data_IF_258822731716
#
_entry.id   IF_258822731716
#
_cell.length_a   1.000
_cell.length_b   1.000
_cell.length_c   1.000
_cell.angle_alpha   90.00
_cell.angle_beta   90.00
_cell.angle_gamma   90.00
#
_symmetry.space_group_name_H-M   'P 1'
#
loop_
_entity.id
_entity.type
_entity.pdbx_description
1 polymer ?
#
# COMPACT_ATOMS: atom_id res chain seq x y z
N UNK A 1 1.49 -15.34 -18.52
CA UNK A 1 2.24 -15.63 -16.98
C UNK A 1 1.93 -14.25 -16.48
N UNK A 2 1.34 -13.64 -15.84
CA UNK A 2 0.99 -13.14 -14.75
C UNK A 2 2.24 -12.92 -13.75
N UNK A 3 3.31 -12.05 -14.11
CA UNK A 3 4.17 -12.53 -12.34
C UNK A 3 3.35 -12.50 -11.02
N UNK A 4 3.35 -13.16 -9.92
CA UNK A 4 2.92 -13.29 -9.10
C UNK A 4 3.66 -13.34 -8.11
N UNK A 5 3.68 -11.83 -7.58
CA UNK A 5 4.50 -11.22 -6.73
C UNK A 5 4.55 -11.49 -5.36
N UNK A 6 3.05 -11.30 -5.18
CA UNK A 6 2.79 -11.65 -3.52
C UNK A 6 2.74 -13.07 -3.59
N UNK A 7 2.57 -13.98 -4.39
CA UNK A 7 2.61 -15.41 -3.58
C UNK A 7 4.27 -15.98 -3.98
N UNK A 8 4.78 -15.73 -4.48
CA UNK A 8 6.49 -15.90 -4.63
C UNK A 8 6.73 -15.39 -3.51
N UNK A 9 6.72 -14.43 -3.10
CA UNK A 9 7.22 -13.70 -1.35
C UNK A 9 6.41 -14.64 -0.54
N UNK A 10 5.35 -14.63 -0.47
CA UNK A 10 4.60 -15.32 0.77
C UNK A 10 5.24 -16.83 0.93
N UNK A 11 5.77 -17.71 -0.50
CA UNK A 11 6.43 -19.04 -0.40
C UNK A 11 7.61 -18.61 0.20
N UNK A 12 8.52 -17.57 0.25
CA UNK A 12 9.64 -17.22 0.54
C UNK A 12 9.70 -17.13 2.15
N UNK A 13 8.78 -16.35 2.42
CA UNK A 13 8.68 -16.26 4.30
C UNK A 13 7.92 -17.18 4.65
N UNK A 14 7.47 -18.07 3.94
CA UNK A 14 7.11 -19.78 4.89
C UNK A 14 8.43 -20.78 4.66
N UNK A 15 9.30 -20.50 3.67
CA UNK A 15 10.08 -21.02 3.54
C UNK A 15 11.10 -20.50 4.44
N UNK A 16 11.35 -19.51 4.86
CA UNK A 16 12.40 -18.54 5.99
C UNK A 16 12.34 -19.40 7.13
N UNK A 17 10.40 -19.24 7.38
CA UNK A 17 10.15 -20.06 8.91
C UNK A 17 10.20 -21.93 9.02
N UNK A 18 10.86 -21.98 7.79
CA UNK A 18 10.65 -23.32 8.15
C UNK A 18 9.23 -24.30 7.51
N UNK A 19 8.29 -23.96 7.31
CA UNK A 19 6.68 -23.96 7.65
C UNK A 19 6.83 -24.85 6.10
N UNK A 20 5.61 -25.95 6.50
CA UNK A 20 4.78 -26.33 5.29
C UNK A 20 3.73 -25.78 4.80
N UNK A 21 3.07 -26.09 3.95
CA UNK A 21 1.95 -24.76 3.11
C UNK A 21 0.50 -25.69 3.89
N UNK A 22 0.51 -26.35 4.96
CA UNK A 22 -0.68 -27.19 6.15
C UNK A 22 0.09 -26.43 7.29
N UNK A 23 0.74 -26.45 7.68
CA UNK A 23 1.52 -25.17 9.52
C UNK A 23 1.07 -24.30 9.02
N UNK A 24 0.97 -23.19 7.65
CA UNK A 24 0.63 -21.52 7.18
C UNK A 24 -0.49 -21.86 7.39
N UNK A 25 -1.32 -22.74 7.24
CA UNK A 25 -2.83 -22.64 6.82
C UNK A 25 -3.29 -22.88 7.73
N UNK A 26 -2.96 -23.67 9.20
CA UNK A 26 -3.15 -23.74 10.61
C UNK A 26 -2.81 -22.43 10.96
N UNK A 27 -1.48 -21.72 10.64
CA UNK A 27 -1.66 -20.67 11.77
C UNK A 27 -2.32 -19.16 10.97
N UNK A 28 -2.96 -19.53 10.12
CA UNK A 28 -3.80 -18.22 9.56
C UNK A 28 -5.08 -18.62 9.63
N UNK A 29 -5.33 -19.69 10.10
CA UNK A 29 -7.26 -20.66 10.31
C UNK A 29 -7.43 -20.38 8.88
N UNK A 30 -7.17 -20.80 7.49
CA UNK A 30 -7.51 -21.17 6.37
C UNK A 30 -6.89 -22.55 5.95
N UNK A 31 -7.77 -22.96 4.74
CA UNK A 31 -7.58 -24.26 4.12
C UNK A 31 -6.47 -24.22 3.21
N UNK A 32 -5.13 -25.34 3.76
CA UNK A 32 -4.15 -25.93 2.50
C UNK A 32 -4.16 -24.90 1.03
N UNK A 33 -5.43 -25.92 0.67
CA UNK A 33 -5.92 -25.21 -0.63
C UNK A 33 -5.63 -23.63 -1.03
N UNK A 34 -5.98 -22.98 -0.12
CA UNK A 34 -5.92 -21.41 0.14
C UNK A 34 -4.68 -20.66 -0.02
N UNK A 35 -4.31 -21.41 0.35
CA UNK A 35 -2.51 -20.95 1.13
C UNK A 35 -1.83 -21.65 -0.55
N UNK A 36 -1.86 -22.31 -1.20
CA UNK A 36 -1.63 -22.60 -2.40
C UNK A 36 -2.24 -22.25 -3.36
N UNK A 37 -3.18 -21.83 -3.38
CA UNK A 37 -4.00 -20.72 -4.70
C UNK A 37 -3.10 -19.45 -4.40
N UNK A 38 -3.05 -19.12 -2.99
CA UNK A 38 -2.27 -17.64 -3.08
C UNK A 38 -0.64 -17.97 -3.45
N UNK A 39 0.30 -19.01 -3.39
CA UNK A 39 1.39 -19.03 -3.61
C UNK A 39 1.63 -19.03 -5.51
N UNK A 40 0.95 -20.08 -6.04
CA UNK A 40 0.79 -19.99 -7.29
C UNK A 40 -0.08 -18.87 -8.28
N UNK A 41 -0.85 -17.84 -7.55
CA UNK A 41 -1.25 -16.69 -8.07
C UNK A 41 -2.11 -16.87 -8.76
N UNK A 42 -3.25 -17.78 -8.35
CA UNK A 42 -4.83 -18.18 -8.72
C UNK A 42 -5.71 -17.07 -7.77
N UNK A 43 -5.95 -16.79 -6.61
CA UNK A 43 -6.22 -16.06 -6.04
C UNK A 43 -5.09 -15.20 -5.32
N UNK A 44 -5.70 -13.41 -5.02
CA UNK A 44 -4.85 -12.39 -3.73
C UNK A 44 -5.93 -13.30 -2.54
N UNK A 45 -4.39 -12.89 -1.55
CA UNK A 45 -5.48 -13.30 -0.63
C UNK A 45 -6.24 -11.96 0.45
N UNK A 46 -6.82 -11.73 1.12
CA UNK A 46 -8.08 -10.71 1.84
C UNK A 46 -7.03 -9.88 2.69
N UNK A 47 -7.33 -8.74 2.89
CA UNK A 47 -7.10 -8.07 4.00
C UNK A 47 -6.64 -8.77 5.27
N UNK A 48 -7.68 -8.88 5.86
CA UNK A 48 -7.38 -10.02 7.41
C UNK A 48 -6.46 -10.89 7.03
N UNK A 49 -6.15 -11.71 5.95
CA UNK A 49 -5.26 -12.59 5.72
C UNK A 49 -3.76 -11.65 5.55
N UNK A 50 -3.55 -11.05 4.81
CA UNK A 50 -2.43 -9.84 4.93
C UNK A 50 -2.10 -9.78 6.06
N UNK A 51 -3.02 -9.32 7.32
CA UNK A 51 -2.61 -8.59 8.51
C UNK A 51 -2.48 -9.95 9.36
N UNK A 52 -2.77 -10.75 9.24
CA UNK A 52 -2.15 -12.28 9.92
C UNK A 52 -1.07 -12.43 9.61
N UNK A 53 -0.95 -12.73 7.48
CA UNK A 53 0.83 -12.97 7.66
C UNK A 53 2.15 -11.88 7.88
N UNK A 54 1.16 -10.56 8.54
CA UNK A 54 2.35 -8.85 8.51
C UNK A 54 2.57 -9.72 9.94
N UNK A 55 1.54 -10.05 10.74
CA UNK A 55 1.83 -10.58 12.39
C UNK A 55 2.79 -11.19 12.74
N UNK A 56 2.60 -12.94 11.54
CA UNK A 56 3.26 -13.65 11.85
C UNK A 56 4.54 -14.14 11.08
N UNK A 57 4.93 -13.27 10.65
CA UNK A 57 6.41 -12.79 9.51
C UNK A 57 7.22 -11.93 10.10
N UNK A 58 6.21 -10.85 10.67
CA UNK A 58 6.74 -9.96 11.45
C UNK A 58 7.35 -8.81 10.88
N UNK A 59 6.59 -8.56 9.56
CA UNK A 59 6.45 -7.72 7.86
C UNK A 59 6.05 -6.84 8.03
N UNK A 60 6.05 -5.16 7.45
CA UNK A 60 4.75 -4.67 6.91
C UNK A 60 3.60 -5.41 6.02
N UNK A 61 2.59 -4.66 6.13
CA UNK A 61 1.78 -5.24 5.36
C UNK A 61 2.03 -4.84 3.91
N UNK A 62 2.42 -3.72 3.43
CA UNK A 62 3.14 -3.31 2.38
C UNK A 62 3.88 -3.45 2.00
N UNK A 63 4.79 -4.13 2.75
CA UNK A 63 6.04 -5.41 1.46
C UNK A 63 5.12 -6.49 1.00
N UNK A 64 4.21 -7.22 2.13
CA UNK A 64 3.58 -8.52 1.30
C UNK A 64 2.51 -8.24 0.25
N UNK A 65 2.04 -6.62 0.35
CA UNK A 65 1.24 -6.45 -0.83
C UNK A 65 1.82 -6.59 -1.83
N UNK A 66 2.87 -5.86 -1.97
CA UNK A 66 4.12 -5.42 -3.34
C UNK A 66 4.45 -6.75 -3.82
N UNK A 67 4.58 -7.70 -2.73
CA UNK A 67 5.25 -8.76 -3.11
C UNK A 67 6.51 -8.56 -2.98
N UNK A 68 7.15 -8.26 -1.73
CA UNK A 68 8.45 -7.76 -1.59
C UNK A 68 8.77 -7.68 -0.30
N UNK A 69 10.49 -8.20 -0.65
CA UNK A 69 11.18 -7.70 0.81
C UNK A 69 10.42 -6.22 1.81
N UNK A 70 10.60 -6.54 3.10
CA UNK A 70 11.05 -5.18 3.71
C UNK A 70 11.56 -4.34 3.53
N UNK A 71 12.73 -4.63 3.41
CA UNK A 71 14.32 -3.93 2.93
C UNK A 71 14.37 -3.10 1.82
N UNK A 72 13.44 -3.73 0.60
CA UNK A 72 13.46 -3.33 -0.95
C UNK A 72 12.25 -1.97 -0.53
N UNK A 73 10.89 -2.40 0.27
CA UNK A 73 9.97 -1.54 0.27
C UNK A 73 10.58 -0.21 1.34
N UNK A 74 11.69 -0.18 2.31
CA UNK A 74 11.97 0.84 3.20
C UNK A 74 12.94 1.63 2.54
N UNK A 75 14.16 0.72 1.55
CA UNK A 75 14.58 1.63 0.70
C UNK A 75 14.09 2.26 -0.42
N UNK A 76 12.99 2.08 -1.36
CA UNK A 76 12.26 3.08 -1.69
C UNK A 76 11.80 4.03 -1.08
N UNK A 77 11.05 4.01 0.17
CA UNK A 77 10.62 5.17 0.79
C UNK A 77 12.17 5.67 0.97
N UNK A 78 12.99 5.66 1.58
CA UNK A 78 13.89 6.09 1.89
C UNK A 78 14.57 6.99 0.81
N UNK A 79 14.97 6.48 -0.30
CA UNK A 79 15.22 7.15 -1.38
C UNK A 79 13.68 8.66 -2.08
N UNK A 80 12.84 8.03 -1.59
CA UNK A 80 11.77 9.05 -1.28
C UNK A 80 11.98 10.21 -0.48
N UNK A 81 12.32 9.86 0.98
CA UNK A 81 12.37 10.39 2.06
C UNK A 81 13.33 11.43 1.69
N UNK A 82 14.28 11.37 0.96
CA UNK A 82 15.58 12.48 0.76
C UNK A 82 15.19 13.49 0.08
N UNK A 83 13.93 13.40 -0.85
CA UNK A 83 13.09 14.33 -1.12
C UNK A 83 12.41 14.95 0.19
N UNK A 84 12.79 15.80 1.10
CA UNK A 84 12.03 16.27 2.48
C UNK A 84 10.75 16.29 2.10
N UNK A 85 10.01 15.12 2.65
CA UNK A 85 8.38 15.38 2.61
C UNK A 85 8.03 15.45 4.66
N UNK A 86 9.31 15.63 5.36
CA UNK A 86 9.12 16.74 6.13
C UNK A 86 8.42 18.47 5.76
N UNK A 87 6.95 18.58 5.61
CA UNK A 87 6.55 19.76 6.16
C UNK A 87 5.02 19.22 6.24
N UNK A 88 4.20 18.89 7.53
CA UNK A 88 3.50 19.37 7.82
C UNK A 88 3.16 20.93 7.37
N UNK A 89 2.19 21.01 6.46
CA UNK A 89 1.89 22.39 6.05
C UNK A 89 1.05 23.09 7.23
N UNK A 90 1.71 23.71 7.81
CA UNK A 90 1.01 25.36 8.57
C UNK A 90 0.26 26.09 7.43
N UNK A 91 -0.77 26.11 7.57
CA UNK A 91 -1.65 27.00 6.67
C UNK A 91 -1.31 28.31 7.17
N UNK A 92 -0.33 28.99 6.01
CA UNK A 92 -0.18 30.08 6.16
C UNK A 92 0.36 30.47 5.17
N UNK A 93 0.00 31.11 3.93
CA UNK A 93 0.79 31.92 2.56
C UNK A 93 0.97 30.46 1.57
N UNK A 94 0.05 29.81 0.85
CA UNK A 94 -0.64 29.62 -0.68
C UNK A 94 0.37 28.73 -1.28
N UNK A 95 1.42 27.69 -0.34
CA UNK A 95 1.84 26.65 -0.95
C UNK A 95 1.52 25.28 -0.92
N UNK A 96 0.42 25.20 -1.14
CA UNK A 96 -0.17 24.11 -1.31
C UNK A 96 0.10 22.76 -2.30
N UNK A 97 0.93 21.37 -1.90
CA UNK A 97 1.14 20.71 -2.58
C UNK A 97 0.26 19.69 -2.44
N UNK A 98 -0.72 19.26 -3.64
CA UNK A 98 -1.78 18.31 -3.72
C UNK A 98 -0.89 17.06 -4.17
N UNK A 99 -1.50 15.89 -3.42
CA UNK A 99 -0.73 14.19 -3.83
C UNK A 99 -2.20 13.86 -3.72
N UNK A 100 -2.64 12.72 -4.15
CA UNK A 100 -3.16 11.73 -4.15
C UNK A 100 -2.89 10.38 -4.15
N UNK A 101 -3.34 9.67 -2.73
CA UNK A 101 -2.34 8.02 -2.58
C UNK A 101 -0.96 7.96 -3.28
N UNK A 102 0.06 9.15 -2.41
CA UNK A 102 1.52 9.69 -2.38
C UNK A 102 2.02 9.78 -3.38
N UNK A 103 0.75 9.86 -5.01
CA UNK A 103 1.86 10.48 -6.13
C UNK A 103 1.37 11.89 -6.30
N UNK A 104 2.34 12.88 -6.97
CA UNK A 104 1.96 14.04 -7.61
C UNK A 104 1.16 14.18 -8.67
N UNK A 105 -0.70 14.93 -8.36
CA UNK A 105 -1.18 15.54 -9.25
C UNK A 105 -0.54 16.10 -10.07
N UNK A 106 -0.74 15.64 -11.17
CA UNK A 106 -0.52 16.28 -12.75
C UNK A 106 -1.00 17.95 -12.71
N UNK A 107 -0.69 18.53 -13.09
CA UNK A 107 -1.05 20.04 -12.93
C UNK A 107 -2.10 20.39 -13.48
N UNK A 108 -2.41 19.38 -14.50
CA UNK A 108 -4.31 19.77 -15.36
C UNK A 108 -4.67 19.40 -14.58
N UNK A 109 -4.58 18.76 -13.44
CA UNK A 109 -5.51 17.95 -12.70
C UNK A 109 -5.79 19.45 -10.92
N UNK A 110 -4.69 19.89 -11.00
CA UNK A 110 -4.30 20.27 -10.25
C UNK A 110 -5.81 21.84 -10.24
N UNK A 111 -5.14 22.73 -11.42
CA UNK A 111 -6.15 23.61 -11.93
C UNK A 111 -7.61 23.07 -11.88
N UNK A 112 -8.36 21.76 -12.19
CA UNK A 112 -9.37 21.48 -12.20
C UNK A 112 -9.96 21.38 -10.51
N UNK A 113 -8.76 20.78 -9.63
CA UNK A 113 -9.49 21.04 -8.31
C UNK A 113 -9.63 22.42 -7.75
N UNK A 114 -8.54 23.40 -8.52
CA UNK A 114 -8.83 24.70 -7.83
C UNK A 114 -9.86 25.33 -8.16
N UNK A 115 -9.84 24.82 -9.40
CA UNK A 115 -11.03 25.39 -9.58
C UNK A 115 -12.92 25.12 -9.30
N UNK A 116 -12.86 23.67 -8.86
CA UNK A 116 -13.95 22.90 -8.20
C UNK A 116 -13.99 23.74 -6.33
N UNK A 117 -12.52 23.70 -6.12
CA UNK A 117 -12.72 24.39 -4.72
C UNK A 117 -13.55 26.11 -4.36
N UNK A 118 -13.13 26.91 -5.79
CA UNK A 118 -13.49 28.19 -5.89
C UNK A 118 -14.98 28.04 -6.35
N UNK A 119 -15.69 27.08 -6.65
CA UNK A 119 -16.58 27.04 -7.30
C UNK A 119 -17.70 27.20 -6.06
N UNK A 120 -17.39 26.43 -4.61
CA UNK A 120 -17.88 25.82 -3.83
C UNK A 120 -17.66 26.65 -2.54
N UNK A 121 -17.23 28.09 -2.86
CA UNK A 121 -16.65 29.11 -1.86
C UNK A 121 -17.63 30.20 -2.47
N UNK A 122 -17.88 30.00 -3.80
CA UNK A 122 -18.41 31.03 -4.28
C UNK A 122 -19.51 31.09 -4.26
N UNK A 123 -20.17 29.62 -4.13
CA UNK A 123 -21.77 29.43 -4.52
C UNK A 123 -22.19 28.81 -2.43
N UNK A 124 -21.35 29.15 -1.71
CA UNK A 124 -21.93 28.90 -0.05
C UNK A 124 -21.81 30.67 0.16
N UNK A 125 -20.93 31.52 -0.45
CA UNK A 125 -21.01 33.21 -0.32
C UNK A 125 -22.08 33.88 -0.73
N UNK A 126 -23.02 33.44 -2.14
CA UNK A 126 -23.90 33.53 -2.88
C UNK A 126 -25.18 33.29 -1.75
N UNK A 127 -25.15 32.43 -1.11
CA UNK A 127 -26.54 31.80 -0.04
C UNK A 127 -26.42 32.30 1.56
N UNK A 128 -25.79 33.59 2.02
CA UNK A 128 -26.25 34.71 2.70
C UNK A 128 -26.07 36.00 2.02
#
# INVERSE_FOLDING_TARGET
MEDNMIGRYLKELRKKKGLSQQDLANLLNVSKQTVSNWEVGRKAPRMKAVSKMAKLFDVPKTSIMAGLPAETVLQANKEWDKYQVDKVIEISDGNLKFTYKGHKVPKEYISMLEKLMRCDIADEAKKL
#
